data_IF_887972476905
#
_entry.id   IF_887972476905
#
_cell.length_a   1.000
_cell.length_b   1.000
_cell.length_c   1.000
_cell.angle_alpha   90.00
_cell.angle_beta   90.00
_cell.angle_gamma   90.00
#
_symmetry.space_group_name_H-M   'P 1'
#
loop_
_entity.id
_entity.type
_entity.pdbx_description
1 polymer ?
#
# COMPACT_ATOMS: atom_id res chain seq x y z
N UNK A 1 62.62 -10.79 -37.94
CA UNK A 1 61.97 -10.31 -36.97
C UNK A 1 60.87 -8.89 -37.03
N UNK A 2 59.37 -8.84 -36.90
CA UNK A 2 58.46 -8.04 -37.09
C UNK A 2 58.72 -6.99 -35.70
N UNK A 3 58.66 -6.25 -36.18
CA UNK A 3 59.08 -4.75 -35.66
C UNK A 3 57.34 -4.26 -34.94
N UNK A 4 57.14 -4.51 -33.74
CA UNK A 4 56.09 -3.96 -33.13
C UNK A 4 56.03 -2.37 -32.97
N UNK A 5 55.04 -1.92 -33.33
CA UNK A 5 54.68 -0.56 -33.28
C UNK A 5 53.75 -0.24 -31.90
N UNK A 6 54.12 0.14 -31.13
CA UNK A 6 53.11 0.76 -29.93
C UNK A 6 51.68 1.40 -30.45
N UNK A 7 50.45 1.06 -29.61
CA UNK A 7 49.07 1.36 -29.89
C UNK A 7 49.22 2.84 -28.89
N UNK A 8 48.44 3.80 -29.76
CA UNK A 8 47.63 4.70 -29.14
C UNK A 8 46.98 4.30 -28.04
N UNK A 9 47.45 5.53 -26.71
CA UNK A 9 46.50 5.41 -25.40
C UNK A 9 45.85 6.69 -25.79
N UNK A 10 44.33 6.14 -25.75
CA UNK A 10 43.70 7.31 -25.82
C UNK A 10 42.96 7.26 -24.14
N UNK A 11 43.45 8.66 -24.01
CA UNK A 11 42.83 8.86 -22.67
C UNK A 11 41.55 9.84 -23.05
N UNK A 12 40.50 9.10 -21.90
CA UNK A 12 39.21 9.77 -21.85
C UNK A 12 39.27 10.83 -20.68
N UNK A 13 38.67 11.53 -21.03
CA UNK A 13 38.65 12.82 -20.32
C UNK A 13 37.29 12.80 -20.05
N UNK A 14 37.07 12.92 -18.66
CA UNK A 14 35.80 12.95 -18.13
C UNK A 14 35.06 14.22 -18.40
N UNK A 15 33.75 13.81 -18.24
CA UNK A 15 32.98 14.97 -19.29
C UNK A 15 32.76 15.86 -17.82
N UNK A 16 33.19 16.94 -18.33
CA UNK A 16 32.79 18.21 -17.08
C UNK A 16 31.89 18.08 -16.69
N UNK A 17 31.09 18.26 -15.37
CA UNK A 17 30.21 18.26 -14.67
C UNK A 17 29.85 20.12 -14.15
N UNK A 18 29.54 20.72 -15.52
CA UNK A 18 29.12 21.82 -15.04
C UNK A 18 27.71 22.23 -15.91
N UNK A 19 26.78 22.28 -15.47
CA UNK A 19 25.97 23.27 -16.42
C UNK A 19 24.45 22.70 -15.28
N UNK A 20 24.47 22.37 -14.13
CA UNK A 20 23.00 22.50 -13.47
C UNK A 20 22.94 23.99 -12.55
N UNK A 21 23.91 24.37 -12.22
CA UNK A 21 23.57 25.28 -11.57
C UNK A 21 23.33 26.83 -11.96
N UNK A 22 23.19 27.23 -13.38
CA UNK A 22 21.90 28.24 -13.92
C UNK A 22 20.88 28.01 -14.17
N UNK A 23 20.30 26.78 -14.10
CA UNK A 23 18.51 27.03 -14.13
C UNK A 23 17.84 26.93 -12.93
N UNK A 24 18.34 26.30 -11.49
CA UNK A 24 18.07 27.14 -10.15
C UNK A 24 17.87 28.37 -10.19
N UNK A 25 18.75 29.73 -10.38
CA UNK A 25 19.21 30.44 -10.03
C UNK A 25 18.02 31.55 -11.08
N UNK A 26 17.45 31.11 -12.05
CA UNK A 26 16.13 31.66 -12.97
C UNK A 26 14.93 31.58 -12.62
N UNK A 27 14.70 30.53 -11.85
CA UNK A 27 13.27 29.95 -11.14
C UNK A 27 13.41 30.81 -10.15
N UNK A 28 13.87 31.18 -9.13
CA UNK A 28 14.03 31.80 -7.71
C UNK A 28 13.34 33.48 -8.15
N UNK A 29 13.48 33.95 -8.87
CA UNK A 29 13.22 35.19 -8.93
C UNK A 29 11.83 35.20 -10.29
N UNK A 30 11.63 34.46 -11.21
CA UNK A 30 10.25 34.06 -11.75
C UNK A 30 9.51 33.65 -11.04
N UNK A 31 9.35 32.39 -9.97
CA UNK A 31 8.37 32.65 -8.73
C UNK A 31 8.15 33.89 -8.12
N UNK A 32 8.96 34.37 -7.72
CA UNK A 32 8.97 36.03 -6.74
C UNK A 32 8.24 36.82 -7.61
N UNK A 33 8.29 37.00 -9.09
CA UNK A 33 7.56 38.31 -10.04
C UNK A 33 6.30 37.32 -9.89
N UNK A 34 5.82 36.23 -10.36
CA UNK A 34 4.35 35.50 -10.40
C UNK A 34 3.76 36.22 -8.98
N UNK A 35 4.60 35.48 -8.27
CA UNK A 35 4.05 35.75 -6.91
C UNK A 35 3.41 37.15 -6.26
N UNK A 36 4.40 38.02 -6.68
CA UNK A 36 4.32 40.07 -6.77
C UNK A 36 3.12 39.75 -7.76
N UNK A 37 3.10 39.37 -8.70
CA UNK A 37 2.31 39.66 -10.05
C UNK A 37 0.57 39.33 -9.33
N UNK A 38 0.59 37.90 -8.55
CA UNK A 38 -0.67 37.72 -7.83
C UNK A 38 -0.86 38.54 -6.65
N UNK A 39 0.05 38.79 -5.84
CA UNK A 39 -0.04 39.79 -4.63
C UNK A 39 -0.38 41.17 -5.54
N UNK A 40 -0.20 42.04 -6.14
CA UNK A 40 -1.13 43.26 -7.03
C UNK A 40 -2.27 43.20 -7.61
N UNK A 41 -2.42 41.77 -8.05
CA UNK A 41 -3.95 41.83 -8.64
C UNK A 41 -4.48 41.48 -7.05
N UNK A 42 -4.63 40.48 -6.09
CA UNK A 42 -5.54 40.83 -5.30
C UNK A 42 -5.67 41.14 -4.24
N UNK A 43 -4.43 42.29 -4.34
CA UNK A 43 -4.62 43.97 -3.09
C UNK A 43 -5.30 44.97 -3.97
N UNK A 44 -5.27 44.90 -5.21
CA UNK A 44 -6.60 45.58 -6.15
C UNK A 44 -7.94 45.09 -6.20
N UNK A 45 -8.32 43.78 -6.06
CA UNK A 45 -9.21 43.32 -6.16
C UNK A 45 -10.09 43.22 -5.01
N UNK A 46 -11.47 43.58 -4.87
CA UNK A 46 -12.46 44.07 -3.87
C UNK A 46 -12.44 42.25 -3.32
N UNK A 47 -12.94 42.39 -1.95
CA UNK A 47 -13.25 41.21 -1.23
C UNK A 47 -13.49 40.06 -1.92
N UNK A 48 -14.74 40.28 -2.60
CA UNK A 48 -15.32 39.02 -3.26
C UNK A 48 -13.96 38.62 -4.32
N UNK A 49 -13.70 39.25 -5.10
CA UNK A 49 -12.75 38.78 -6.23
C UNK A 49 -11.19 37.87 -5.89
N UNK A 50 -11.12 38.68 -4.29
CA UNK A 50 -10.23 37.83 -3.47
C UNK A 50 -10.39 36.45 -3.05
N UNK A 51 -11.53 36.19 -2.68
CA UNK A 51 -12.13 35.17 -2.27
C UNK A 51 -11.95 34.15 -3.68
N UNK A 52 -12.42 34.86 -4.87
CA UNK A 52 -12.80 33.62 -5.87
C UNK A 52 -11.57 33.17 -6.32
N UNK A 53 -10.31 34.17 -6.52
CA UNK A 53 -9.58 33.80 -7.01
C UNK A 53 -8.58 32.37 -5.98
N UNK A 54 -8.83 32.60 -4.43
CA UNK A 54 -8.40 31.83 -3.44
C UNK A 54 -9.13 30.95 -3.62
N UNK A 55 -10.39 30.43 -3.86
CA UNK A 55 -11.00 29.42 -4.27
C UNK A 55 -10.51 28.64 -5.89
N UNK A 56 -10.00 29.42 -6.85
CA UNK A 56 -9.68 28.37 -7.75
C UNK A 56 -8.08 28.20 -7.76
N UNK A 57 -7.29 28.74 -7.03
CA UNK A 57 -6.51 28.75 -6.40
C UNK A 57 -5.99 27.02 -5.66
N UNK A 58 -7.33 26.85 -5.09
CA UNK A 58 -7.42 25.84 -4.18
C UNK A 58 -7.77 24.32 -5.29
N UNK A 59 -8.87 24.55 -6.09
CA UNK A 59 -9.38 23.93 -7.04
C UNK A 59 -8.29 23.42 -7.94
N UNK A 60 -7.42 24.42 -8.66
CA UNK A 60 -6.22 23.95 -9.19
C UNK A 60 -4.78 22.56 -7.89
N UNK A 61 -4.75 23.32 -6.48
CA UNK A 61 -4.06 22.24 -6.18
C UNK A 61 -4.45 20.99 -5.89
N UNK A 62 -6.11 20.98 -5.44
CA UNK A 62 -6.85 19.66 -5.65
C UNK A 62 -6.63 19.03 -6.73
N UNK A 63 -6.53 19.76 -8.05
CA UNK A 63 -6.45 18.87 -9.17
C UNK A 63 -5.05 18.50 -9.62
N UNK A 64 -4.38 19.03 -9.07
CA UNK A 64 -2.90 18.61 -9.24
C UNK A 64 -2.72 17.00 -8.45
N UNK A 65 -3.18 17.17 -7.15
CA UNK A 65 -3.18 15.96 -6.20
C UNK A 65 -4.08 14.80 -6.99
N UNK A 66 -4.92 15.03 -7.55
CA UNK A 66 -5.62 14.11 -8.56
C UNK A 66 -4.91 13.76 -9.92
N UNK A 67 -4.74 14.67 -10.34
CA UNK A 67 -3.73 13.98 -11.69
C UNK A 67 -2.60 12.95 -11.32
N UNK A 68 -2.12 12.95 -10.13
CA UNK A 68 -0.49 12.31 -9.45
C UNK A 68 -1.80 10.77 -9.04
N UNK A 69 -2.85 10.84 -8.28
CA UNK A 69 -3.41 9.97 -8.15
C UNK A 69 -3.50 8.68 -9.49
N UNK A 70 -4.48 9.99 -10.49
CA UNK A 70 -4.33 9.14 -11.92
C UNK A 70 -3.14 8.48 -12.32
N UNK A 71 -2.15 9.15 -12.07
CA UNK A 71 -0.75 8.45 -12.59
C UNK A 71 -0.40 7.50 -11.78
N UNK A 72 -0.85 7.30 -10.38
CA UNK A 72 -0.81 5.93 -9.73
C UNK A 72 -1.94 4.91 -10.15
N UNK A 73 -2.67 5.21 -10.59
CA UNK A 73 -3.71 4.12 -11.21
C UNK A 73 -3.16 3.31 -12.37
N UNK A 74 -2.01 4.43 -13.10
CA UNK A 74 -1.67 3.86 -14.49
C UNK A 74 -0.59 3.01 -14.01
N UNK A 75 0.27 3.53 -12.97
CA UNK A 75 1.59 2.83 -12.59
C UNK A 75 0.89 1.10 -12.13
N UNK A 76 0.27 1.32 -10.90
CA UNK A 76 -0.53 0.03 -10.68
C UNK A 76 -1.28 -0.42 -11.78
N UNK A 77 -2.26 -0.63 -12.63
CA UNK A 77 -2.20 -1.20 -13.80
C UNK A 77 -1.79 -1.72 -14.38
N UNK A 78 -0.63 -1.17 -14.75
CA UNK A 78 0.98 -1.75 -15.80
C UNK A 78 1.83 -2.99 -15.01
N UNK A 79 0.91 -3.25 -13.42
CA UNK A 79 2.06 -4.26 -12.86
C UNK A 79 1.23 -4.64 -11.96
N UNK A 80 -0.20 -5.03 -12.49
CA UNK A 80 -0.95 -6.09 -11.78
C UNK A 80 -0.56 -7.16 -12.18
N UNK A 81 -0.08 -7.83 -12.65
CA UNK A 81 0.52 -9.13 -13.05
C UNK A 81 1.31 -9.75 -12.22
N UNK A 82 2.35 -8.68 -11.53
CA UNK A 82 3.09 -8.76 -10.52
C UNK A 82 3.01 -7.81 -9.34
N UNK A 83 2.60 -7.14 -8.86
CA UNK A 83 2.38 -6.27 -7.63
C UNK A 83 1.79 -6.71 -6.73
N UNK A 84 2.23 -6.89 -5.52
CA UNK A 84 1.93 -7.09 -4.49
C UNK A 84 0.27 -6.46 -3.97
N UNK A 85 -0.44 -7.73 -3.33
CA UNK A 85 -1.57 -6.53 -2.76
C UNK A 85 -1.86 -5.89 -1.78
N UNK A 86 -0.83 -6.27 -0.69
CA UNK A 86 -0.19 -4.94 0.31
C UNK A 86 -0.09 -3.40 -0.39
N UNK A 87 0.42 -3.70 -1.27
CA UNK A 87 0.85 -3.01 -2.32
C UNK A 87 -0.30 -2.26 -3.25
N UNK A 88 -0.88 -2.56 -3.36
CA UNK A 88 -2.34 -2.60 -4.68
C UNK A 88 -3.18 -2.19 -3.56
N UNK A 89 -3.49 -2.53 -2.99
CA UNK A 89 -4.77 -1.68 -1.64
C UNK A 89 -4.12 -0.67 -1.09
N UNK A 90 -2.95 -0.52 -0.76
CA UNK A 90 -1.94 0.79 -0.24
C UNK A 90 -2.01 2.07 -1.17
N UNK A 91 -2.19 1.56 -2.51
CA UNK A 91 -1.94 2.68 -3.39
C UNK A 91 -3.60 3.16 -4.04
N UNK A 92 -4.43 2.53 -3.74
CA UNK A 92 -5.62 2.63 -4.29
C UNK A 92 -6.57 3.26 -3.15
N UNK A 93 -5.91 2.62 -1.78
CA UNK A 93 -6.57 3.87 -0.41
C UNK A 93 -5.84 4.71 -0.83
N UNK A 94 -4.19 5.18 -1.25
CA UNK A 94 -3.93 6.67 -1.49
C UNK A 94 -4.70 7.06 -2.10
N UNK A 95 -5.49 6.99 -3.63
CA UNK A 95 -6.14 7.40 -4.80
C UNK A 95 -7.51 7.65 -4.05
N UNK A 96 -8.43 6.62 -3.33
CA UNK A 96 -9.57 7.39 -2.16
C UNK A 96 -9.38 7.91 -1.57
N UNK A 97 -8.25 8.30 -0.30
CA UNK A 97 -7.96 9.37 0.12
C UNK A 97 -8.01 10.78 -0.20
N UNK A 98 -7.24 10.63 -1.85
CA UNK A 98 -7.02 12.05 -2.30
C UNK A 98 -8.49 12.30 -2.95
N UNK A 99 -9.31 10.83 -3.31
CA UNK A 99 -10.73 11.98 -3.82
C UNK A 99 -11.52 12.36 -1.96
N UNK A 100 -11.43 11.92 -1.27
CA UNK A 100 -12.37 12.25 -0.21
C UNK A 100 -11.61 13.47 0.23
N UNK A 101 -10.55 14.01 0.30
CA UNK A 101 -9.93 15.23 0.66
C UNK A 101 -10.74 16.37 -0.46
N UNK A 102 -10.97 15.77 -2.09
CA UNK A 102 -11.71 17.05 -2.81
C UNK A 102 -12.76 17.14 -2.30
N UNK A 103 -13.66 16.21 -1.40
CA UNK A 103 -15.25 15.98 -1.00
C UNK A 103 -15.08 17.37 -0.11
N UNK A 104 -13.61 16.58 0.67
CA UNK A 104 -13.71 18.13 1.82
C UNK A 104 -13.97 19.92 1.41
N UNK A 105 -13.12 19.82 -0.05
CA UNK A 105 -13.56 21.39 -0.61
C UNK A 105 -14.59 21.47 -1.34
N UNK A 106 -15.74 20.71 -2.24
CA UNK A 106 -16.70 21.15 -2.20
C UNK A 106 -17.91 21.09 -1.13
N UNK A 107 -17.66 20.75 0.15
CA UNK A 107 -18.48 20.96 1.45
C UNK A 107 -18.99 22.87 1.70
N UNK A 108 -17.31 23.32 0.96
CA UNK A 108 -17.31 24.63 1.33
C UNK A 108 -18.25 25.45 0.47
N UNK A 109 -18.73 26.51 1.13
CA UNK A 109 -19.46 27.09 0.04
C UNK A 109 -18.84 28.27 -0.82
N UNK A 110 -18.85 27.97 -2.18
CA UNK A 110 -18.46 28.38 -3.11
C UNK A 110 -18.54 30.11 -3.20
N UNK A 111 -17.77 31.17 -3.68
CA UNK A 111 -17.51 32.23 -2.99
C UNK A 111 -18.06 33.10 -3.61
N UNK A 112 -19.20 33.20 -5.04
CA UNK A 112 -20.43 33.37 -5.51
C UNK A 112 -21.04 32.42 -5.55
N UNK A 113 -22.42 33.16 -6.17
CA UNK A 113 -23.12 32.05 -7.54
C UNK A 113 -22.75 31.76 -8.58
N UNK A 114 -22.31 32.37 -8.99
CA UNK A 114 -21.35 32.16 -9.85
C UNK A 114 -20.47 30.81 -10.21
N UNK A 115 -19.68 30.18 -9.08
CA UNK A 115 -18.84 29.14 -9.13
C UNK A 115 -19.77 27.84 -8.71
N UNK A 116 -20.82 28.34 -8.48
CA UNK A 116 -22.02 27.04 -7.93
C UNK A 116 -22.03 25.88 -8.79
N UNK A 117 -22.10 25.93 -10.61
CA UNK A 117 -21.98 25.25 -11.30
C UNK A 117 -20.63 24.77 -11.04
N UNK A 118 -19.46 25.29 -11.15
CA UNK A 118 -17.91 24.43 -10.80
C UNK A 118 -17.95 23.58 -9.51
N UNK A 119 -18.55 24.41 -8.77
CA UNK A 119 -18.63 22.79 -7.46
C UNK A 119 -19.71 21.93 -7.48
N UNK A 120 -20.41 22.15 -8.47
CA UNK A 120 -21.66 21.10 -8.41
C UNK A 120 -20.69 19.97 -10.04
N UNK A 121 -20.10 20.68 -10.60
CA UNK A 121 -19.22 19.66 -11.52
C UNK A 121 -18.34 18.81 -10.84
N UNK A 122 -17.32 19.54 -9.92
CA UNK A 122 -16.69 19.10 -9.48
C UNK A 122 -17.06 17.70 -8.68
N UNK A 123 -17.62 17.87 -7.46
CA UNK A 123 -18.19 17.44 -6.72
C UNK A 123 -18.97 15.98 -7.25
N UNK A 124 -19.76 16.11 -8.47
CA UNK A 124 -20.53 14.92 -9.64
C UNK A 124 -19.10 14.10 -10.39
N UNK A 125 -18.16 14.56 -10.46
CA UNK A 125 -16.76 14.05 -10.92
C UNK A 125 -16.01 13.28 -9.56
N UNK A 126 -15.99 13.81 -8.28
CA UNK A 126 -16.02 13.19 -7.08
C UNK A 126 -16.41 11.77 -6.78
N UNK A 127 -17.95 11.89 -7.11
CA UNK A 127 -18.71 10.92 -6.75
C UNK A 127 -18.68 9.38 -7.41
N UNK A 128 -18.45 9.55 -8.77
CA UNK A 128 -17.87 9.03 -9.91
C UNK A 128 -16.90 8.38 -9.58
N UNK A 129 -15.67 9.01 -9.72
CA UNK A 129 -14.20 8.65 -9.48
C UNK A 129 -14.25 7.81 -8.14
N UNK A 130 -14.71 8.18 -7.34
CA UNK A 130 -15.14 7.32 -5.37
C UNK A 130 -15.76 6.28 -5.71
N UNK A 131 -16.97 6.03 -6.65
CA UNK A 131 -17.97 4.78 -7.57
C UNK A 131 -16.42 3.84 -7.89
N UNK A 132 -16.19 4.44 -8.91
CA UNK A 132 -15.15 3.80 -9.86
C UNK A 132 -13.55 3.09 -9.10
N UNK A 133 -13.10 3.58 -8.58
CA UNK A 133 -11.96 3.15 -7.67
C UNK A 133 -12.37 2.04 -6.42
N UNK A 134 -13.71 2.19 -5.83
CA UNK A 134 -13.85 1.33 -4.99
C UNK A 134 -14.58 0.15 -5.75
N UNK A 135 -15.11 0.10 -7.02
CA UNK A 135 -15.19 -0.43 -7.81
C UNK A 135 -14.36 -1.45 -8.80
N UNK A 136 -13.17 -0.99 -9.08
CA UNK A 136 -12.06 -1.55 -9.19
C UNK A 136 -11.34 -2.10 -8.61
N UNK A 137 -11.16 -1.56 -7.05
CA UNK A 137 -10.79 -2.16 -6.30
C UNK A 137 -11.09 -3.63 -5.58
N UNK A 138 -12.81 -3.60 -6.04
CA UNK A 138 -13.64 -4.55 -5.18
C UNK A 138 -13.34 -5.38 -6.43
N UNK A 139 -12.92 -5.70 -7.90
CA UNK A 139 -13.42 -6.40 -9.21
C UNK A 139 -11.72 -7.35 -9.23
N UNK A 140 -10.55 -5.98 -8.95
CA UNK A 140 -9.39 -6.68 -9.11
C UNK A 140 -9.13 -7.65 -7.84
N UNK A 141 -9.65 -7.33 -6.92
CA UNK A 141 -9.20 -8.56 -5.86
C UNK A 141 -9.91 -9.76 -5.87
N UNK A 142 -11.36 -9.71 -6.14
CA UNK A 142 -12.03 -10.67 -6.43
C UNK A 142 -12.30 -11.52 -7.64
N UNK A 143 -11.54 -10.95 -8.30
CA UNK A 143 -10.73 -11.49 -10.30
C UNK A 143 -9.50 -12.50 -9.33
N UNK A 144 -8.49 -11.91 -8.33
CA UNK A 144 -7.72 -12.51 -7.80
C UNK A 144 -7.81 -13.70 -7.09
N UNK A 145 -9.10 -13.85 -5.94
CA UNK A 145 -9.34 -14.25 -5.36
C UNK A 145 -10.23 -15.42 -5.73
N UNK A 146 -11.08 -15.34 -6.91
CA UNK A 146 -12.23 -16.26 -7.42
C UNK A 146 -11.91 -16.37 -9.25
N UNK A 147 -10.81 -16.56 -9.15
CA UNK A 147 -10.36 -17.18 -11.13
C UNK A 147 -10.88 -17.86 -11.85
N UNK A 148 -12.42 -18.37 -11.56
CA UNK A 148 -13.76 -18.86 -12.29
C UNK A 148 -14.52 -17.92 -12.01
N UNK A 149 -14.42 -16.63 -11.37
CA UNK A 149 -15.76 -16.02 -11.29
C UNK A 149 -16.03 -14.80 -12.77
N UNK A 150 -17.02 -15.20 -13.41
CA UNK A 150 -17.11 -14.90 -15.32
C UNK A 150 -18.24 -13.26 -14.55
N UNK A 151 -18.52 -12.69 -13.40
CA UNK A 151 -19.32 -11.65 -13.25
C UNK A 151 -18.32 -10.58 -12.91
N UNK A 152 -17.02 -10.60 -12.33
CA UNK A 152 -16.34 -9.91 -12.56
C UNK A 152 -15.84 -9.09 -13.41
N UNK A 153 -15.90 -9.86 -14.44
CA UNK A 153 -15.77 -8.41 -15.82
C UNK A 153 -16.44 -7.36 -15.86
N UNK A 154 -17.95 -7.95 -15.95
CA UNK A 154 -19.40 -7.11 -16.29
C UNK A 154 -18.97 -5.99 -14.67
N UNK A 155 -18.53 -6.34 -13.36
CA UNK A 155 -18.15 -5.21 -12.71
C UNK A 155 -17.29 -4.33 -12.47
N UNK A 156 -16.16 -5.08 -13.40
CA UNK A 156 -14.90 -3.97 -13.67
C UNK A 156 -15.39 -3.38 -14.87
N UNK A 157 -16.41 -3.41 -15.43
CA UNK A 157 -16.74 -2.20 -16.84
C UNK A 157 -17.45 -1.51 -16.37
N UNK A 158 -18.33 -1.52 -15.51
CA UNK A 158 -19.23 -0.99 -14.39
C UNK A 158 -18.18 0.13 -14.06
N UNK A 159 -17.10 -0.26 -13.07
CA UNK A 159 -16.91 0.89 -12.32
C UNK A 159 -15.39 1.66 -13.29
N UNK A 160 -15.01 0.76 -14.27
CA UNK A 160 -14.14 2.18 -15.40
C UNK A 160 -15.48 2.97 -16.45
N UNK A 161 -16.62 2.60 -15.98
CA UNK A 161 -17.64 3.57 -17.25
C UNK A 161 -17.70 4.49 -15.72
N UNK A 162 -17.65 4.25 -14.56
CA UNK A 162 -17.56 5.18 -13.57
C UNK A 162 -16.80 6.36 -13.61
N UNK A 163 -15.61 5.55 -13.49
CA UNK A 163 -14.13 6.52 -13.59
C UNK A 163 -13.95 7.08 -15.00
N UNK A 164 -14.52 6.88 -16.22
CA UNK A 164 -14.85 7.95 -17.30
C UNK A 164 -15.82 8.56 -17.20
N UNK A 165 -16.91 8.58 -16.42
CA UNK A 165 -17.91 9.74 -16.37
C UNK A 165 -17.26 10.61 -15.71
N UNK A 166 -16.45 10.21 -14.59
CA UNK A 166 -15.48 11.42 -13.78
C UNK A 166 -14.78 11.98 -15.14
N UNK A 167 -14.22 11.38 -15.48
CA UNK A 167 -12.92 12.13 -16.74
C UNK A 167 -13.80 13.06 -17.38
N UNK A 168 -15.19 12.94 -18.13
CA UNK A 168 -15.70 13.61 -18.88
C UNK A 168 -16.16 14.60 -18.53
N UNK A 169 -17.03 14.61 -16.86
CA UNK A 169 -17.34 15.86 -16.14
C UNK A 169 -16.35 16.62 -15.56
N UNK A 170 -14.83 16.06 -15.51
CA UNK A 170 -14.18 17.39 -14.87
C UNK A 170 -13.58 17.63 -16.06
N UNK A 171 -13.41 16.95 -17.49
CA UNK A 171 -13.50 18.42 -18.57
C UNK A 171 -14.28 19.31 -18.99
N UNK A 172 -15.74 18.66 -18.00
CA UNK A 172 -16.41 19.93 -18.51
C UNK A 172 -16.59 20.97 -17.23
N UNK A 173 -16.08 20.47 -16.18
CA UNK A 173 -15.46 21.45 -15.09
C UNK A 173 -14.77 22.20 -15.72
N UNK A 174 -13.00 22.11 -16.37
CA UNK A 174 -12.38 23.10 -16.70
C UNK A 174 -13.03 23.93 -18.05
N UNK A 175 -13.99 23.80 -18.70
CA UNK A 175 -14.48 24.47 -19.94
C UNK A 175 -15.34 24.96 -18.85
N UNK A 176 -16.13 25.10 -17.92
CA UNK A 176 -16.85 25.69 -16.99
C UNK A 176 -16.12 27.06 -16.83
N UNK A 177 -14.67 26.41 -15.73
CA UNK A 177 -13.61 27.52 -15.21
C UNK A 177 -13.15 28.20 -16.26
N UNK A 178 -13.28 28.36 -17.40
CA UNK A 178 -12.72 28.96 -18.18
C UNK A 178 -13.48 29.83 -19.38
N UNK A 179 -14.90 29.83 -18.30
CA UNK A 179 -15.64 30.93 -19.27
C UNK A 179 -15.53 32.28 -19.27
N UNK A 180 -15.65 33.18 -19.99
CA UNK A 180 -15.32 34.44 -20.25
C UNK A 180 -16.07 34.73 -18.89
N UNK A 181 -16.81 34.44 -18.32
CA UNK A 181 -17.51 35.10 -17.00
C UNK A 181 -16.71 34.88 -15.47
N UNK A 182 -16.26 34.25 -15.73
CA UNK A 182 -15.34 33.83 -14.63
C UNK A 182 -13.67 34.46 -13.94
N UNK A 183 -13.11 34.85 -12.91
CA UNK A 183 -12.00 34.99 -13.63
C UNK A 183 -11.19 34.10 -13.59
N UNK A 184 -10.14 34.36 -14.53
CA UNK A 184 -9.16 33.66 -15.40
C UNK A 184 -8.24 33.12 -14.13
N UNK A 185 -8.25 31.37 -13.74
CA UNK A 185 -6.88 31.13 -12.78
C UNK A 185 -5.60 31.86 -13.25
N UNK A 186 -4.73 31.55 -12.47
CA UNK A 186 -3.38 31.90 -12.45
C UNK A 186 -2.71 31.38 -13.07
N UNK A 187 -2.73 29.88 -13.67
CA UNK A 187 -2.32 28.79 -14.12
C UNK A 187 -3.00 28.13 -14.82
N UNK A 188 -3.18 27.24 -16.21
CA UNK A 188 -4.00 26.74 -16.75
C UNK A 188 -4.55 25.65 -15.76
N UNK A 189 -5.78 25.07 -15.69
CA UNK A 189 -6.52 23.72 -15.12
C UNK A 189 -5.17 22.78 -15.34
N UNK A 190 -4.90 21.69 -14.20
CA UNK A 190 -4.47 20.28 -15.07
C UNK A 190 -5.34 19.75 -15.85
N UNK A 191 -5.08 18.61 -16.02
CA UNK A 191 -5.88 17.62 -16.77
C UNK A 191 -6.24 16.70 -16.08
N UNK A 192 -6.88 15.89 -15.37
CA UNK A 192 -7.16 14.81 -14.62
C UNK A 192 -7.87 14.35 -14.93
N UNK A 193 -7.22 12.55 -15.77
CA UNK A 193 -7.04 11.52 -16.22
C UNK A 193 -7.01 10.28 -15.75
N UNK A 194 -7.84 9.85 -14.76
CA UNK A 194 -7.89 8.09 -14.18
C UNK A 194 -7.86 7.55 -15.59
N UNK A 195 -8.50 7.73 -16.39
CA UNK A 195 -8.60 6.55 -18.03
C UNK A 195 -7.69 7.17 -19.17
N UNK A 196 -7.14 5.81 -19.96
CA UNK A 196 -6.69 5.86 -21.26
C UNK A 196 -7.96 6.81 -21.97
N UNK A 197 -7.87 7.62 -22.94
CA UNK A 197 -9.49 8.70 -23.37
C UNK A 197 -9.78 7.65 -24.31
N UNK A 198 -8.40 7.23 -25.15
CA UNK A 198 -9.63 6.24 -26.99
C UNK A 198 -9.47 4.44 -26.55
N UNK A 199 -9.69 3.87 -25.32
CA UNK A 199 -9.26 2.73 -24.93
C UNK A 199 -10.95 2.06 -24.55
N UNK A 200 -10.98 1.15 -25.10
CA UNK A 200 -12.19 0.31 -25.47
C UNK A 200 -12.61 0.16 -23.71
N UNK A 201 -13.65 0.22 -22.94
CA UNK A 201 -13.73 -0.18 -21.54
C UNK A 201 -14.42 -1.50 -21.63
N UNK A 202 -14.33 -2.52 -22.51
CA UNK A 202 -14.43 -3.59 -22.51
C UNK A 202 -13.16 -4.73 -22.56
N UNK A 203 -12.14 -3.91 -23.90
CA UNK A 203 -10.93 -4.04 -23.66
C UNK A 203 -10.22 -3.78 -22.47
N UNK A 204 -10.35 -3.11 -21.86
CA UNK A 204 -9.78 -2.88 -20.18
C UNK A 204 -10.13 -4.05 -19.41
N UNK A 205 -11.56 -3.69 -19.29
CA UNK A 205 -11.79 -4.75 -18.53
C UNK A 205 -11.41 -6.25 -18.51
N UNK A 206 -11.35 -6.96 -19.63
CA UNK A 206 -10.80 -8.40 -19.82
C UNK A 206 -9.53 -8.13 -19.43
N UNK A 207 -8.67 -7.18 -20.06
CA UNK A 207 -7.05 -7.10 -19.88
C UNK A 207 -6.90 -7.12 -17.77
N UNK A 208 -7.38 -6.54 -17.54
CA UNK A 208 -7.05 -5.95 -16.21
C UNK A 208 -7.48 -6.94 -15.44
N UNK A 209 -8.89 -7.84 -15.28
CA UNK A 209 -8.91 -8.94 -15.07
C UNK A 209 -8.06 -10.38 -15.21
N UNK A 210 -7.75 -10.56 -16.64
CA UNK A 210 -6.89 -10.94 -16.87
C UNK A 210 -5.14 -11.38 -16.24
N UNK A 211 -4.91 -10.00 -16.10
CA UNK A 211 -3.90 -9.56 -15.60
C UNK A 211 -3.77 -9.54 -13.55
N UNK A 212 -4.94 -9.13 -13.20
CA UNK A 212 -5.27 -9.75 -11.85
C UNK A 212 -5.30 -11.58 -12.11
N UNK A 213 -5.65 -12.09 -12.42
CA UNK A 213 -5.93 -13.87 -12.27
C UNK A 213 -4.47 -14.87 -12.65
N UNK A 214 -3.50 -13.16 -12.85
CA UNK A 214 -2.25 -14.08 -13.63
C UNK A 214 -1.41 -14.79 -12.01
N UNK A 215 -1.04 -16.55 -12.46
CA UNK A 215 -0.54 -16.84 -11.55
C UNK A 215 0.42 -16.16 -11.00
N UNK A 216 1.44 -15.44 -11.64
CA UNK A 216 2.47 -14.67 -10.68
C UNK A 216 1.60 -13.29 -10.08
N UNK A 217 0.61 -12.79 -9.57
CA UNK A 217 0.13 -11.95 -8.85
C UNK A 217 0.48 -12.27 -7.71
N UNK A 218 0.76 -11.12 -7.10
CA UNK A 218 0.82 -11.33 -5.97
C UNK A 218 -0.50 -11.14 -5.15
N UNK A 219 -1.95 -10.67 -6.16
CA UNK A 219 -3.03 -10.14 -5.37
C UNK A 219 -3.94 -11.73 -4.78
N UNK A 220 -3.56 -12.71 -4.98
CA UNK A 220 -4.39 -13.49 -4.64
C UNK A 220 -4.36 -13.81 -2.99
N UNK A 221 -5.33 -13.88 -2.38
CA UNK A 221 -5.53 -14.09 -0.88
C UNK A 221 -4.43 -14.97 -0.05
N UNK A 222 -3.52 -14.69 0.42
CA UNK A 222 -2.44 -15.52 0.86
C UNK A 222 -2.49 -15.37 2.41
N UNK A 223 -3.72 -16.40 3.72
CA UNK A 223 -3.09 -16.34 4.60
C UNK A 223 -1.84 -16.77 4.98
N UNK A 224 -1.12 -16.45 6.55
CA UNK A 224 -0.12 -17.37 6.64
C UNK A 224 0.53 -16.82 7.80
N UNK A 225 -0.44 -17.09 8.77
CA UNK A 225 0.00 -17.08 10.52
C UNK A 225 1.02 -18.25 10.99
N UNK A 226 2.32 -18.01 11.29
CA UNK A 226 3.07 -19.01 11.50
C UNK A 226 3.69 -18.91 12.81
N UNK A 227 4.09 -20.01 13.50
CA UNK A 227 5.24 -19.90 14.55
C UNK A 227 6.58 -19.87 13.82
N UNK A 228 7.39 -18.67 14.02
CA UNK A 228 8.65 -18.66 13.58
C UNK A 228 9.97 -18.69 14.93
N UNK A 229 9.31 -18.75 16.07
CA UNK A 229 10.47 -19.18 16.93
C UNK A 229 10.00 -19.52 18.67
N UNK A 230 11.15 -20.76 19.06
CA UNK A 230 10.50 -20.65 20.63
C UNK A 230 11.75 -19.97 21.35
N UNK A 231 11.81 -19.43 22.20
CA UNK A 231 12.96 -19.04 23.40
C UNK A 231 12.53 -19.61 24.41
N UNK A 232 13.45 -20.16 25.23
CA UNK A 232 13.23 -20.50 26.98
C UNK A 232 14.47 -19.66 27.54
N UNK A 233 13.37 -19.38 28.92
CA UNK A 233 14.35 -18.55 30.44
C UNK A 233 14.05 -19.74 31.33
N UNK A 234 15.26 -20.25 31.60
CA UNK A 234 16.77 -19.30 31.35
C UNK A 234 17.06 -20.63 29.75
N UNK A 235 17.23 -19.60 28.86
CA UNK A 235 18.28 -19.64 27.20
C UNK A 235 19.15 -20.99 27.24
N UNK A 236 18.14 -22.25 26.51
CA UNK A 236 19.37 -23.25 26.16
C UNK A 236 20.20 -22.83 25.23
N UNK A 237 21.40 -23.63 25.68
CA UNK A 237 22.02 -24.09 24.45
C UNK A 237 22.54 -25.24 23.77
N UNK A 238 22.69 -25.15 22.64
CA UNK A 238 23.36 -26.24 21.67
C UNK A 238 23.97 -26.91 22.38
N UNK A 239 23.84 -28.25 21.70
CA UNK A 239 25.14 -29.14 22.41
C UNK A 239 25.60 -29.47 20.68
N UNK A 240 27.50 -30.25 20.95
CA UNK A 240 27.76 -30.69 19.92
C UNK A 240 27.34 -32.05 19.12
N UNK A 241 26.40 -32.10 19.85
CA UNK A 241 24.80 -32.71 19.12
C UNK A 241 24.09 -32.38 18.34
N UNK A 242 23.71 -31.03 17.74
CA UNK A 242 22.80 -30.86 18.42
C UNK A 242 21.67 -30.35 18.89
N UNK A 243 21.83 -31.15 20.22
CA UNK A 243 20.51 -30.71 20.84
C UNK A 243 20.72 -29.35 21.74
N UNK A 244 19.05 -29.15 22.16
CA UNK A 244 18.86 -27.77 22.70
C UNK A 244 19.52 -28.66 24.14
N UNK A 245 19.61 -27.88 25.39
CA UNK A 245 20.24 -28.21 26.88
C UNK A 245 19.78 -27.02 27.87
N UNK A 246 19.04 -26.91 28.65
CA UNK A 246 18.66 -26.07 29.37
C UNK A 246 19.63 -26.57 30.60
N UNK A 247 20.51 -25.39 31.15
CA UNK A 247 20.93 -25.50 32.76
C UNK A 247 19.62 -25.85 34.00
N UNK A 248 20.70 -26.28 34.79
CA UNK A 248 19.90 -27.16 35.73
C UNK A 248 18.79 -26.25 36.21
N UNK A 249 17.43 -26.48 36.11
CA UNK A 249 15.97 -25.36 36.74
C UNK A 249 15.05 -26.07 37.28
N UNK A 250 14.32 -25.79 37.82
CA UNK A 250 12.84 -26.36 38.14
C UNK A 250 11.81 -25.91 36.99
N UNK A 251 12.27 -24.87 36.41
CA UNK A 251 11.30 -24.01 35.87
C UNK A 251 11.77 -23.46 34.66
N UNK A 252 10.99 -23.21 33.49
CA UNK A 252 10.81 -22.77 32.57
C UNK A 252 9.94 -21.60 31.77
N UNK A 253 10.05 -20.77 31.21
CA UNK A 253 9.35 -19.97 30.89
C UNK A 253 9.65 -19.59 29.50
N UNK A 254 8.79 -19.80 28.58
CA UNK A 254 9.03 -20.12 27.02
C UNK A 254 8.45 -18.50 26.40
N UNK A 255 9.15 -17.71 25.38
CA UNK A 255 9.00 -17.08 24.54
C UNK A 255 8.38 -17.83 22.91
N UNK A 256 7.27 -17.38 22.66
CA UNK A 256 6.96 -17.57 21.29
C UNK A 256 6.07 -16.64 20.36
N UNK A 257 7.41 -16.94 19.15
CA UNK A 257 7.74 -15.77 18.02
C UNK A 257 6.41 -16.09 17.35
N UNK A 258 5.22 -15.74 17.06
CA UNK A 258 4.16 -15.59 15.68
C UNK A 258 4.57 -14.66 14.82
N UNK A 259 4.50 -14.70 13.56
CA UNK A 259 4.53 -13.89 12.45
C UNK A 259 3.51 -14.14 11.57
N UNK A 260 3.06 -12.93 10.75
CA UNK A 260 1.85 -13.54 9.80
C UNK A 260 2.76 -13.08 8.93
N UNK A 261 3.20 -14.00 7.76
CA UNK A 261 3.87 -14.28 6.54
C UNK A 261 2.91 -14.34 5.12
N UNK A 262 1.34 -13.44 5.79
CA UNK A 262 0.65 -13.83 4.62
C UNK A 262 0.62 -11.93 3.80
N UNK A 263 -0.24 -12.04 3.00
CA UNK A 263 -0.30 -10.47 2.51
C UNK A 263 -1.67 -10.01 2.98
N UNK A 264 -2.20 -10.54 4.16
CA UNK A 264 -3.78 -10.24 5.02
C UNK A 264 -3.40 -10.25 6.03
N UNK A 265 -4.27 -9.36 6.93
CA UNK A 265 -4.61 -9.42 8.58
C UNK A 265 -4.78 -10.90 8.85
N UNK A 266 -4.79 -11.19 9.48
CA UNK A 266 -4.97 -12.45 10.17
C UNK A 266 -6.07 -13.09 10.95
N UNK A 267 -6.82 -14.25 10.86
CA UNK A 267 -7.99 -13.73 12.19
C UNK A 267 -7.45 -14.01 13.67
N UNK A 268 -8.35 -14.19 14.72
CA UNK A 268 -8.10 -14.15 15.72
C UNK A 268 -7.99 -15.99 15.80
N UNK A 269 -6.91 -16.24 16.64
CA UNK A 269 -6.83 -17.69 16.87
C UNK A 269 -5.65 -18.00 18.33
N UNK A 270 -5.48 -18.97 18.37
CA UNK A 270 -5.23 -19.72 19.57
C UNK A 270 -4.11 -20.25 19.57
N UNK A 271 -2.90 -19.64 19.96
CA UNK A 271 -1.28 -20.57 20.47
C UNK A 271 -1.54 -21.30 21.57
N UNK A 272 -1.61 -22.40 21.24
CA UNK A 272 -0.97 -23.39 22.29
C UNK A 272 0.10 -24.14 22.51
N UNK A 273 0.81 -23.60 23.75
CA UNK A 273 1.61 -24.97 23.81
C UNK A 273 1.90 -25.35 24.69
N UNK A 274 2.58 -27.25 24.46
CA UNK A 274 1.96 -27.94 25.63
C UNK A 274 3.71 -28.59 25.21
N UNK A 275 4.40 -28.73 26.88
CA UNK A 275 5.33 -29.59 27.19
C UNK A 275 5.16 -31.03 27.78
N UNK A 276 5.94 -32.20 26.96
CA UNK A 276 5.35 -33.55 27.25
C UNK A 276 7.18 -33.73 27.87
N UNK A 277 7.16 -35.24 28.60
CA UNK A 277 8.50 -35.48 29.08
C UNK A 277 8.26 -35.47 30.79
N UNK A 278 7.30 -35.27 31.10
CA UNK A 278 6.83 -35.46 32.71
C UNK A 278 5.81 -36.20 32.77
N UNK A 279 5.60 -36.40 34.15
CA UNK A 279 4.77 -37.26 34.45
C UNK A 279 2.99 -36.98 33.87
N UNK A 280 2.67 -35.73 33.65
CA UNK A 280 1.42 -35.33 33.31
C UNK A 280 1.70 -34.27 32.13
N UNK A 281 1.29 -34.32 30.82
CA UNK A 281 1.40 -33.09 29.90
C UNK A 281 1.39 -31.61 30.52
N UNK A 282 1.95 -30.48 30.13
CA UNK A 282 1.76 -29.15 30.83
C UNK A 282 0.87 -28.62 29.18
N UNK A 283 -0.21 -27.67 29.66
CA UNK A 283 -0.84 -27.52 28.17
C UNK A 283 -1.14 -25.87 28.64
N UNK A 284 -0.70 -25.08 28.00
CA UNK A 284 -1.01 -23.11 27.72
C UNK A 284 -1.64 -22.72 26.43
N UNK A 285 -2.40 -22.07 26.99
CA UNK A 285 -3.43 -21.50 25.82
C UNK A 285 -3.74 -20.20 25.88
N UNK A 286 -3.13 -19.27 24.73
CA UNK A 286 -2.94 -17.87 24.91
C UNK A 286 -4.25 -17.19 23.12
N UNK A 287 -5.45 -16.70 23.48
CA UNK A 287 -5.96 -15.60 22.23
C UNK A 287 -4.71 -14.81 21.51
N UNK A 288 -4.57 -14.71 20.76
CA UNK A 288 -4.00 -13.97 19.46
C UNK A 288 -5.14 -13.13 18.99
N UNK A 289 -4.49 -11.66 19.01
CA UNK A 289 -5.31 -10.71 18.23
C UNK A 289 -4.93 -10.64 17.17
N UNK A 290 -5.63 -10.73 16.15
CA UNK A 290 -4.97 -10.31 14.52
C UNK A 290 -4.08 -9.56 14.39
N UNK A 291 -3.29 -9.71 13.64
CA UNK A 291 -1.52 -9.29 13.04
C UNK A 291 -2.05 -9.11 11.48
N UNK A 292 -1.25 -7.57 11.43
CA UNK A 292 -1.42 -7.34 10.04
C UNK A 292 -0.24 -8.22 9.19
N UNK A 293 -0.03 -8.01 7.60
CA UNK A 293 0.72 -8.56 7.19
C UNK A 293 2.01 -8.24 7.86
N UNK A 294 3.35 -9.01 7.44
CA UNK A 294 4.50 -8.81 8.09
C UNK A 294 4.71 -8.54 9.46
N UNK A 295 3.66 -8.49 9.83
CA UNK A 295 3.64 -7.75 12.13
C UNK A 295 3.87 -9.30 12.51
N UNK A 296 4.80 -9.10 13.26
CA UNK A 296 5.44 -9.85 14.93
C UNK A 296 4.77 -9.44 15.90
N UNK A 297 4.58 -10.36 16.75
CA UNK A 297 4.64 -10.41 18.08
C UNK A 297 5.10 -12.20 18.97
N UNK A 298 5.78 -11.80 20.29
CA UNK A 298 6.08 -12.16 21.09
C UNK A 298 5.46 -12.59 22.18
N UNK A 299 4.55 -14.00 22.25
CA UNK A 299 3.79 -14.63 23.05
C UNK A 299 4.50 -15.25 24.59
N UNK A 300 4.57 -14.21 25.43
CA UNK A 300 5.28 -14.92 27.17
C UNK A 300 4.01 -15.70 27.62
N UNK A 301 4.35 -17.20 27.80
CA UNK A 301 3.99 -18.34 28.20
C UNK A 301 4.19 -18.26 30.40
N UNK A 302 3.10 -18.78 30.55
CA UNK A 302 3.47 -18.72 32.09
C UNK A 302 4.21 -19.90 32.66
N UNK A 303 5.49 -19.88 33.55
CA UNK A 303 6.51 -20.75 34.04
C UNK A 303 5.92 -22.25 33.91
N UNK A 304 6.40 -23.14 33.35
CA UNK A 304 6.15 -24.56 32.98
C UNK A 304 7.51 -25.51 34.23
N UNK A 305 6.69 -26.54 35.02
CA UNK A 305 8.03 -27.44 36.00
C UNK A 305 8.36 -28.05 34.75
N UNK A 306 9.75 -28.20 35.18
CA UNK A 306 10.94 -29.56 34.78
C UNK A 306 11.61 -29.95 35.68
N UNK A 307 12.27 -31.25 35.41
CA UNK A 307 12.81 -31.96 36.59
C UNK A 307 14.45 -31.46 35.92
N UNK A 308 15.58 -31.60 36.66
CA UNK A 308 16.33 -31.72 36.26
C UNK A 308 17.28 -33.18 36.16
N UNK A 309 18.07 -33.34 34.69
CA UNK A 309 18.09 -34.75 34.36
C UNK A 309 16.90 -35.52 33.29
N UNK A 310 15.95 -34.52 33.46
CA UNK A 310 14.73 -35.22 32.35
C UNK A 310 14.91 -34.58 31.12
N UNK A 311 14.15 -35.23 30.00
CA UNK A 311 14.01 -34.97 28.57
C UNK A 311 12.60 -34.23 28.19
N UNK A 312 12.54 -33.47 27.52
CA UNK A 312 11.21 -32.46 27.62
C UNK A 312 11.12 -32.57 25.98
N UNK A 313 9.91 -32.11 25.57
CA UNK A 313 9.46 -31.78 24.37
C UNK A 313 8.51 -30.48 24.60
N UNK A 314 8.92 -29.52 24.17
CA UNK A 314 7.88 -28.47 23.88
C UNK A 314 7.44 -28.27 22.69
N UNK A 315 5.98 -27.92 21.81
CA UNK A 315 5.17 -28.20 21.08
C UNK A 315 5.04 -26.63 21.28
N UNK A 316 5.15 -25.62 20.57
CA UNK A 316 3.89 -24.44 20.00
C UNK A 316 3.30 -24.69 18.59
N UNK A 317 2.12 -24.80 18.69
CA UNK A 317 1.12 -25.09 17.76
C UNK A 317 -0.02 -24.02 17.65
N UNK A 318 -0.63 -23.01 16.05
CA UNK A 318 -1.45 -22.61 16.45
C UNK A 318 -2.52 -23.41 15.61
N UNK A 319 -4.29 -22.89 16.09
CA UNK A 319 -5.32 -23.54 14.99
C UNK A 319 -4.95 -23.49 13.98
N UNK A 320 -5.24 -24.58 13.34
CA UNK A 320 -5.36 -24.46 11.65
C UNK A 320 -6.33 -24.02 10.96
N UNK A 321 -6.30 -22.83 10.36
CA UNK A 321 -6.92 -21.94 9.44
C UNK A 321 -7.33 -23.04 8.22
N UNK A 322 -8.66 -23.30 7.79
CA UNK A 322 -8.75 -24.09 6.75
C UNK A 322 -8.16 -23.26 5.21
N UNK A 323 -7.84 -21.89 5.29
CA UNK A 323 -7.60 -21.31 4.21
C UNK A 323 -6.00 -20.90 4.59
N UNK A 324 -5.10 -21.21 5.06
CA UNK A 324 -3.97 -21.10 5.58
C UNK A 324 -3.21 -21.20 4.35
N UNK A 325 -2.13 -20.37 3.75
CA UNK A 325 -1.12 -21.01 2.86
C UNK A 325 -0.02 -21.68 2.75
N UNK A 326 0.41 -22.25 3.91
CA UNK A 326 1.36 -22.88 4.98
C UNK A 326 1.44 -24.01 5.99
N UNK A 327 1.00 -24.73 5.86
CA UNK A 327 0.62 -25.03 7.42
C UNK A 327 1.87 -25.96 8.04
N UNK A 328 2.70 -26.07 7.19
CA UNK A 328 4.63 -26.17 7.58
C UNK A 328 4.83 -25.49 9.10
N UNK A 329 4.52 -24.04 8.73
CA UNK A 329 4.32 -23.16 9.82
C UNK A 329 3.66 -22.95 11.21
N UNK A 330 2.63 -23.87 11.13
CA UNK A 330 1.81 -23.42 12.06
C UNK A 330 1.82 -24.20 13.11
N UNK A 331 2.90 -24.85 13.56
CA UNK A 331 3.72 -25.44 15.03
C UNK A 331 5.30 -25.75 15.05
N UNK A 332 5.85 -25.22 15.43
CA UNK A 332 7.81 -25.65 16.36
C UNK A 332 7.46 -26.94 17.43
N UNK A 333 8.18 -27.60 16.89
CA UNK A 333 8.45 -28.62 17.83
C UNK A 333 10.53 -28.35 18.57
N UNK A 334 10.16 -28.68 19.75
CA UNK A 334 11.74 -28.54 20.13
C UNK A 334 11.86 -29.68 21.25
N UNK A 335 13.08 -30.42 21.23
CA UNK A 335 12.95 -31.58 22.37
C UNK A 335 14.84 -31.22 22.83
N UNK A 336 14.25 -31.01 24.15
CA UNK A 336 15.41 -30.71 25.43
C UNK A 336 15.97 -30.85 26.28
N UNK A 337 17.25 -30.95 26.91
CA UNK A 337 17.47 -31.92 28.09
C UNK A 337 17.42 -30.82 28.92
N UNK A 338 17.40 -31.39 30.65
CA UNK A 338 18.00 -30.23 31.70
C UNK A 338 18.90 -30.64 32.27
N UNK A 339 19.84 -30.30 32.49
CA UNK A 339 21.23 -30.38 33.21
C UNK A 339 20.86 -30.64 34.68
N UNK A 340 21.96 -31.96 34.83
CA UNK A 340 21.53 -32.60 36.16
C UNK A 340 21.90 -32.01 37.13
N UNK A 341 22.86 -30.36 37.68
CA UNK A 341 23.10 -29.84 38.44
C UNK A 341 24.49 -29.72 38.44
#
# INVERSE_FOLDING_TARGET
>A
MPTYLPSPTVVFDPPSRSRSRTFGRLIGPLLLVVAAIVAIVVSAAGDDTRAEFEYLDQLQAQSVELAKAGDALRDVVSRLQRIERTEFVTVVDGISQDIAVGFEFVEQDPPTEQFAAVRSLYRQALLAWEAGITGYEASVLLAADEPQNLVVVDAMAESLAELRAGDGIYIDLVAEVNRDELPQPPSPMVDVMLLPVDASLVGLSVSYIDSARSPNSGLALRPGLGVSQIVADPEWQVDPSDQAVLPATELVVFSVVITNSGNVTSAEDDLVVTLTGGPDPIRAQVALEPLDPDQQVTVIIEPMTVEPGGVYEVVAALAISENDSNFEDNSITVVFTVNEG
#
